data_IF_157970791995
#
_entry.id   IF_157970791995
#
_cell.length_a   1.000
_cell.length_b   1.000
_cell.length_c   1.000
_cell.angle_alpha   90.00
_cell.angle_beta   90.00
_cell.angle_gamma   90.00
#
_symmetry.space_group_name_H-M   'P 1'
#
loop_
_entity.id
_entity.type
_entity.pdbx_description
1 polymer ?
#
# COMPACT_ATOMS: atom_id res chain seq x y z
N UNK A 1 16.38 9.65 -4.51
CA UNK A 1 16.09 8.36 -4.71
C UNK A 1 14.27 8.16 -4.02
N UNK A 2 13.48 8.13 -4.58
CA UNK A 2 11.88 8.12 -3.57
C UNK A 2 11.98 6.58 -3.65
N UNK A 3 11.37 6.43 -2.26
CA UNK A 3 11.28 4.74 -1.91
C UNK A 3 9.86 4.55 -2.03
N UNK A 4 9.37 4.31 -2.86
CA UNK A 4 7.88 3.61 -3.97
C UNK A 4 7.66 3.24 -2.51
N UNK A 5 6.69 3.30 -1.41
CA UNK A 5 6.30 2.49 -0.89
C UNK A 5 5.07 1.66 -1.72
N UNK A 6 5.67 0.39 -1.73
CA UNK A 6 5.66 -0.95 -2.32
C UNK A 6 3.70 -1.41 -1.18
N UNK A 7 3.32 -0.66 -2.55
CA UNK A 7 1.36 -1.62 -2.28
C UNK A 7 1.83 -3.50 -1.93
N UNK A 8 1.07 -3.78 -0.58
CA UNK A 8 1.21 -5.56 -0.75
C UNK A 8 0.93 -6.06 -1.83
N UNK A 9 1.57 -7.16 -2.28
CA UNK A 9 1.18 -7.39 -3.40
C UNK A 9 1.03 -7.37 -4.96
N UNK A 10 1.70 -5.80 -4.99
CA UNK A 10 2.02 -5.14 -6.46
C UNK A 10 3.27 -5.36 -6.79
N UNK A 11 3.80 -5.97 -7.99
CA UNK A 11 4.82 -6.38 -8.58
C UNK A 11 4.93 -5.06 -9.65
N UNK A 12 5.92 -4.16 -10.00
CA UNK A 12 6.45 -3.34 -11.02
C UNK A 12 7.63 -4.16 -11.35
N UNK A 13 7.51 -4.24 -12.93
CA UNK A 13 8.95 -4.81 -13.31
C UNK A 13 9.33 -3.37 -14.10
N UNK A 14 10.86 -3.44 -14.36
CA UNK A 14 11.13 -2.06 -15.40
C UNK A 14 11.02 -3.24 -17.04
N UNK A 15 10.30 -1.81 -17.75
CA UNK A 15 9.71 -2.25 -19.03
C UNK A 15 10.96 -2.27 -19.95
N UNK A 16 10.85 -3.75 -20.56
CA UNK A 16 12.08 -3.98 -22.17
C UNK A 16 12.08 -3.28 -22.40
N UNK A 17 13.29 -2.39 -23.48
CA UNK A 17 13.14 -1.37 -24.00
C UNK A 17 12.58 -1.14 -25.08
N UNK A 18 12.27 -2.48 -26.00
CA UNK A 18 11.31 -3.08 -27.07
C UNK A 18 9.56 -3.10 -26.44
N UNK A 19 9.22 -2.95 -25.34
CA UNK A 19 7.86 -3.13 -24.95
C UNK A 19 7.01 -2.02 -25.64
N UNK A 20 5.92 -1.74 -25.61
CA UNK A 20 4.95 -0.89 -26.77
C UNK A 20 4.05 -0.62 -25.27
N UNK A 21 3.76 -1.36 -24.15
CA UNK A 21 3.15 -1.59 -22.80
C UNK A 21 3.91 -0.41 -22.11
N UNK A 22 4.73 0.43 -22.42
CA UNK A 22 4.98 1.44 -21.24
C UNK A 22 3.68 1.92 -20.34
N UNK A 23 3.66 1.70 -19.32
CA UNK A 23 3.09 2.18 -17.94
C UNK A 23 4.00 3.52 -17.79
N UNK A 24 3.42 4.32 -17.14
CA UNK A 24 4.01 5.62 -16.27
C UNK A 24 5.63 5.49 -15.88
N UNK A 25 6.78 6.44 -16.80
CA UNK A 25 7.89 6.38 -16.50
C UNK A 25 8.55 4.73 -16.92
N UNK A 26 8.04 3.81 -17.78
CA UNK A 26 8.73 3.10 -18.23
C UNK A 26 8.65 1.49 -17.24
N UNK A 27 7.91 1.46 -16.34
CA UNK A 27 7.23 0.30 -15.50
C UNK A 27 6.20 -0.28 -16.76
N UNK A 28 5.96 -2.09 -15.76
CA UNK A 28 4.59 -2.66 -16.56
C UNK A 28 4.74 -3.00 -14.65
N UNK A 29 3.11 -2.94 -14.86
CA UNK A 29 2.55 -3.35 -13.61
C UNK A 29 2.65 -5.24 -13.98
N UNK A 30 3.19 -6.10 -13.54
CA UNK A 30 3.08 -7.53 -13.73
C UNK A 30 2.10 -8.22 -12.49
N UNK A 31 1.76 -7.69 -11.39
CA UNK A 31 0.36 -7.89 -10.68
C UNK A 31 -0.25 -6.97 -9.70
N UNK A 32 -1.19 -6.11 -10.52
CA UNK A 32 -1.79 -5.30 -9.84
C UNK A 32 -2.16 -5.12 -8.18
N UNK A 33 -2.49 -4.39 -7.47
CA UNK A 33 -3.16 -4.58 -5.98
C UNK A 33 -4.39 -5.14 -6.42
N UNK A 34 -5.35 -5.58 -6.09
CA UNK A 34 -6.28 -6.39 -6.00
C UNK A 34 -7.65 -5.88 -6.65
N UNK A 35 -7.50 -4.79 -6.10
CA UNK A 35 -8.72 -3.67 -6.77
C UNK A 35 -8.24 -2.86 -7.91
N UNK A 36 -6.85 -2.86 -8.48
CA UNK A 36 -6.92 -2.95 -9.86
C UNK A 36 -7.94 -3.31 -10.99
N UNK A 37 -8.64 -2.21 -11.54
CA UNK A 37 -9.62 -2.15 -12.66
C UNK A 37 -11.45 -3.20 -11.95
N UNK A 38 -11.03 -2.65 -10.46
CA UNK A 38 -12.65 -3.35 -9.90
C UNK A 38 -12.58 -2.34 -8.81
N UNK A 39 -13.32 -1.13 -9.16
CA UNK A 39 -13.90 0.20 -8.10
C UNK A 39 -14.78 -0.55 -7.16
N UNK A 40 -15.60 -1.78 -7.39
CA UNK A 40 -15.91 -2.22 -6.14
C UNK A 40 -15.53 -3.05 -5.20
N UNK A 41 -14.18 -3.10 -4.95
CA UNK A 41 -13.29 -3.86 -4.15
C UNK A 41 -12.63 -2.58 -3.21
N UNK A 42 -12.60 -1.31 -3.45
CA UNK A 42 -11.92 -0.10 -3.21
C UNK A 42 -12.52 0.74 -1.78
N UNK A 43 -11.87 0.50 -0.52
CA UNK A 43 -12.29 1.08 0.82
C UNK A 43 -13.00 2.47 0.42
N UNK A 44 -13.77 2.36 1.20
CA UNK A 44 -14.62 3.90 1.37
C UNK A 44 -14.00 4.98 1.78
N UNK A 45 -12.86 4.87 2.23
CA UNK A 45 -11.94 6.10 2.42
C UNK A 45 -11.16 6.05 0.58
N UNK A 46 -10.78 5.44 0.40
CA UNK A 46 -10.04 4.84 -0.99
C UNK A 46 -11.00 6.13 -2.71
N UNK A 47 -12.99 5.31 -2.27
CA UNK A 47 -13.29 5.87 -2.90
C UNK A 47 -13.46 7.18 -2.79
N UNK A 48 -13.62 7.67 -1.78
CA UNK A 48 -13.77 9.50 -1.37
C UNK A 48 -12.81 9.83 -1.35
N UNK A 49 -11.52 9.87 -1.62
CA UNK A 49 -9.91 10.19 -2.65
C UNK A 49 -10.62 10.51 -4.49
N UNK A 50 -10.95 9.21 -4.68
CA UNK A 50 -11.18 9.37 -6.17
C UNK A 50 -12.08 9.60 -6.25
N UNK A 51 -13.13 10.28 -5.61
CA UNK A 51 -14.51 11.38 -6.38
C UNK A 51 -14.03 12.82 -6.23
N UNK A 52 -13.04 12.96 -4.41
CA UNK A 52 -12.78 14.35 -4.87
C UNK A 52 -11.35 14.63 -5.63
N UNK A 53 -11.18 13.83 -5.77
CA UNK A 53 -9.92 14.08 -7.28
C UNK A 53 -10.45 13.78 -8.46
N UNK A 54 -11.53 13.31 -8.77
CA UNK A 54 -12.32 13.51 -10.16
C UNK A 54 -13.00 14.69 -10.35
N UNK A 55 -13.32 15.26 -9.28
CA UNK A 55 -14.84 16.79 -8.99
C UNK A 55 -13.36 17.40 -9.72
N UNK A 56 -12.60 17.29 -8.68
CA UNK A 56 -11.45 18.48 -8.40
C UNK A 56 -11.09 18.80 -9.94
N UNK A 57 -10.25 17.91 -10.21
CA UNK A 57 -9.74 17.76 -11.50
C UNK A 57 -11.16 17.67 -13.11
N UNK A 58 -12.54 17.69 -12.68
CA UNK A 58 -13.31 17.86 -13.53
C UNK A 58 -13.36 19.66 -13.54
N UNK A 59 -13.46 20.17 -12.62
CA UNK A 59 -13.27 21.39 -12.48
C UNK A 59 -11.97 22.30 -12.78
N UNK A 60 -11.12 22.12 -13.22
CA UNK A 60 -9.65 22.34 -12.99
C UNK A 60 -9.57 22.56 -14.60
N UNK A 61 -10.69 21.11 -15.34
CA UNK A 61 -10.15 20.68 -17.36
C UNK A 61 -10.31 21.89 -17.51
N UNK A 62 -10.12 22.28 -18.74
CA UNK A 62 -8.66 23.57 -19.50
C UNK A 62 -7.83 24.09 -18.87
N UNK A 63 -7.38 23.55 -18.04
CA UNK A 63 -6.03 25.02 -17.27
C UNK A 63 -4.53 24.21 -18.19
N UNK A 64 -4.32 25.19 -18.80
CA UNK A 64 -3.02 25.04 -19.57
C UNK A 64 -1.87 25.51 -18.84
N UNK A 65 -0.51 25.41 -19.48
CA UNK A 65 0.59 25.96 -18.98
C UNK A 65 1.71 24.82 -18.15
N UNK A 66 2.59 25.42 -17.49
CA UNK A 66 3.51 24.82 -16.44
C UNK A 66 3.55 25.87 -15.76
N UNK A 67 3.82 25.24 -14.34
CA UNK A 67 4.20 25.77 -12.71
C UNK A 67 5.17 25.76 -12.15
N UNK A 68 6.08 25.89 -11.80
CA UNK A 68 7.15 25.56 -10.73
C UNK A 68 6.81 24.91 -9.42
N UNK A 69 6.59 23.34 -8.86
CA UNK A 69 6.49 22.77 -7.64
C UNK A 69 7.35 21.81 -7.30
N UNK A 70 7.68 22.23 -6.09
CA UNK A 70 8.78 21.52 -5.18
C UNK A 70 10.15 21.45 -6.18
N UNK A 71 10.68 22.80 -6.75
CA UNK A 71 11.67 22.69 -7.73
C UNK A 71 11.87 22.32 -9.48
N UNK A 72 10.05 21.56 -9.71
CA UNK A 72 10.13 20.36 -10.68
C UNK A 72 8.99 21.22 -11.41
N UNK A 73 9.40 21.79 -13.08
CA UNK A 73 8.19 22.33 -13.84
C UNK A 73 6.65 21.18 -14.19
N UNK A 74 5.91 21.29 -13.48
CA UNK A 74 4.61 20.41 -13.72
C UNK A 74 3.80 21.41 -14.61
N UNK A 75 2.68 20.34 -15.10
CA UNK A 75 1.52 20.96 -15.74
C UNK A 75 0.82 21.60 -14.52
N UNK A 76 0.34 22.77 -15.18
CA UNK A 76 -0.04 23.74 -14.32
C UNK A 76 -1.63 23.33 -13.37
N UNK A 77 -2.36 22.49 -14.05
CA UNK A 77 -3.44 21.45 -13.58
C UNK A 77 -2.81 20.56 -12.40
N UNK A 78 -2.28 19.81 -12.24
CA UNK A 78 -1.69 19.01 -11.61
C UNK A 78 -0.93 19.28 -10.45
N UNK A 79 -0.30 20.81 -10.20
CA UNK A 79 0.01 21.73 -9.46
C UNK A 79 -1.11 22.51 -8.40
N UNK A 80 -1.93 23.47 -9.00
CA UNK A 80 -3.63 23.54 -8.95
C UNK A 80 -4.34 22.02 -7.91
N UNK A 81 -4.34 21.39 -8.56
CA UNK A 81 -5.11 19.69 -8.25
C UNK A 81 -4.60 19.67 -6.82
N UNK A 82 -2.80 19.55 -6.76
CA UNK A 82 -2.34 19.01 -5.68
C UNK A 82 -2.49 20.26 -4.45
N UNK A 83 -2.94 21.24 -4.27
CA UNK A 83 -3.36 22.28 -3.80
C UNK A 83 -4.36 21.88 -3.42
N UNK A 84 -5.43 22.00 -3.96
CA UNK A 84 -6.75 21.59 -3.65
C UNK A 84 -7.13 20.26 -2.54
N UNK A 85 -6.15 19.25 -2.90
CA UNK A 85 -6.39 18.08 -1.89
C UNK A 85 -6.72 18.18 -0.81
N UNK A 86 -7.14 17.70 -0.26
CA UNK A 86 -7.34 17.38 1.27
C UNK A 86 -5.90 17.03 1.72
N UNK A 87 -5.38 17.46 2.92
CA UNK A 87 -3.77 17.05 3.11
C UNK A 87 -3.64 16.65 4.65
N UNK A 88 -2.91 15.69 5.34
CA UNK A 88 -2.54 15.79 6.88
C UNK A 88 -3.68 14.69 7.50
N UNK A 89 -3.41 14.53 8.62
CA UNK A 89 -3.77 13.72 9.53
C UNK A 89 -5.61 13.93 9.64
N UNK A 90 -6.17 13.05 9.35
CA UNK A 90 -7.83 12.84 8.98
C UNK A 90 -8.11 13.23 7.69
N UNK A 91 -7.33 13.37 6.96
CA UNK A 91 -7.31 13.49 5.41
C UNK A 91 -7.73 11.61 4.94
N UNK A 92 -9.13 11.67 4.59
CA UNK A 92 -9.25 10.36 3.86
C UNK A 92 -9.22 9.29 5.11
N UNK A 93 -9.50 9.31 5.84
CA UNK A 93 -8.83 8.63 7.22
C UNK A 93 -7.63 8.04 7.24
N UNK A 94 -6.69 8.80 6.98
CA UNK A 94 -5.02 9.36 7.05
C UNK A 94 -4.59 9.06 8.50
N UNK A 95 -4.34 8.49 9.24
CA UNK A 95 -3.85 8.22 10.81
C UNK A 95 -2.49 8.96 11.14
N UNK A 96 -2.55 9.70 12.12
CA UNK A 96 -0.89 10.07 11.96
C UNK A 96 0.32 8.97 12.07
N UNK A 97 1.45 9.53 11.92
CA UNK A 97 2.20 8.97 11.86
C UNK A 97 3.10 7.68 13.69
N UNK A 98 2.16 8.67 15.10
CA UNK A 98 2.54 8.04 15.77
C UNK A 98 1.23 7.20 16.06
N UNK A 99 0.11 7.14 15.55
CA UNK A 99 -0.71 6.16 15.93
C UNK A 99 -0.73 5.21 14.98
N UNK A 100 0.29 5.21 13.33
CA UNK A 100 0.36 4.18 12.42
C UNK A 100 1.45 3.27 13.26
N UNK A 101 2.39 4.32 13.98
CA UNK A 101 3.33 3.57 14.51
C UNK A 101 2.74 2.64 15.82
N UNK A 102 1.96 2.80 16.95
CA UNK A 102 0.74 2.30 17.50
C UNK A 102 0.17 1.18 17.38
N UNK A 103 -0.82 1.35 15.88
CA UNK A 103 -1.36 0.34 15.57
C UNK A 103 -0.41 -0.79 14.95
N UNK A 104 0.89 -0.83 14.26
CA UNK A 104 1.96 -1.75 14.41
C UNK A 104 2.27 -2.03 15.69
N UNK A 105 2.61 -1.62 16.22
CA UNK A 105 2.83 -2.18 17.96
C UNK A 105 2.10 -3.12 18.39
N UNK A 106 0.68 -2.33 18.25
CA UNK A 106 -0.31 -3.33 19.41
C UNK A 106 -0.65 -4.58 18.19
N UNK A 107 -0.68 -4.46 16.83
CA UNK A 107 -0.84 -5.82 15.87
C UNK A 107 0.05 -6.72 15.84
N UNK A 108 1.87 -6.40 16.11
CA UNK A 108 2.46 -6.93 16.75
C UNK A 108 2.35 -7.92 18.24
N UNK A 109 2.07 -7.21 19.15
CA UNK A 109 1.47 -7.19 20.61
C UNK A 109 0.52 -8.51 20.63
N UNK A 110 -0.63 -8.74 19.41
CA UNK A 110 -1.17 -9.36 19.57
C UNK A 110 -0.57 -11.12 19.34
N UNK A 111 0.49 -11.10 19.03
CA UNK A 111 1.57 -12.01 19.50
C UNK A 111 2.20 -11.91 20.81
N UNK A 112 1.17 -11.87 21.67
CA UNK A 112 1.37 -11.89 23.10
C UNK A 112 2.06 -12.99 24.03
N UNK A 113 2.99 -13.15 24.56
CA UNK A 113 4.25 -13.86 25.57
C UNK A 113 3.10 -15.25 26.09
N UNK A 114 2.19 -15.03 26.14
CA UNK A 114 1.21 -15.97 26.69
C UNK A 114 0.99 -17.08 25.18
N UNK A 115 0.98 -15.87 23.94
CA UNK A 115 0.08 -17.03 23.24
C UNK A 115 2.17 -17.77 22.43
N UNK A 116 3.02 -16.71 22.43
CA UNK A 116 4.39 -17.89 22.31
C UNK A 116 4.13 -18.48 22.75
N UNK A 117 4.55 -18.64 24.38
CA UNK A 117 4.52 -19.49 25.31
C UNK A 117 3.50 -20.95 25.27
N UNK A 118 2.23 -21.06 24.37
CA UNK A 118 1.48 -21.80 23.78
C UNK A 118 1.92 -22.17 22.77
N UNK A 119 2.26 -21.65 21.64
CA UNK A 119 3.36 -22.14 20.80
C UNK A 119 3.82 -22.73 20.89
N UNK A 120 5.02 -22.66 22.13
CA UNK A 120 6.34 -23.33 22.33
C UNK A 120 5.40 -24.80 22.98
N UNK A 121 4.76 -24.41 23.54
CA UNK A 121 3.77 -26.19 24.38
C UNK A 121 3.70 -26.67 23.24
N UNK A 122 2.64 -26.63 22.53
CA UNK A 122 2.59 -27.10 21.27
C UNK A 122 3.56 -28.03 20.03
N UNK A 123 4.56 -26.96 19.78
CA UNK A 123 5.81 -27.14 19.23
C UNK A 123 6.58 -28.54 20.12
N UNK A 124 6.97 -27.98 21.56
CA UNK A 124 7.39 -29.16 21.92
C UNK A 124 6.34 -30.65 22.17
N UNK A 125 5.14 -30.79 22.36
CA UNK A 125 4.93 -31.82 22.42
C UNK A 125 4.75 -32.72 21.01
N UNK A 126 4.59 -31.87 20.10
CA UNK A 126 4.59 -32.76 18.62
C UNK A 126 5.95 -33.33 18.54
N UNK A 127 7.33 -32.19 18.50
CA UNK A 127 8.67 -33.17 19.23
C UNK A 127 8.96 -34.25 19.92
N UNK A 128 7.88 -34.56 20.82
CA UNK A 128 8.26 -35.58 21.96
C UNK A 128 7.51 -36.82 21.16
N UNK A 129 5.81 -36.04 20.69
CA UNK A 129 5.31 -37.28 19.69
C UNK A 129 6.17 -37.84 18.66
N UNK A 130 6.66 -36.92 17.80
CA UNK A 130 7.83 -37.32 16.99
C UNK A 130 8.90 -38.29 17.50
N UNK A 131 9.57 -37.68 18.36
CA UNK A 131 10.39 -38.56 18.82
C UNK A 131 10.15 -40.20 19.63
N UNK A 132 8.63 -39.73 20.14
CA UNK A 132 8.25 -41.71 20.67
C UNK A 132 7.77 -42.25 19.53
N UNK A 133 6.99 -41.50 18.38
CA UNK A 133 7.02 -42.40 17.43
C UNK A 133 8.39 -43.54 16.49
N UNK A 134 9.38 -42.43 16.86
CA UNK A 134 10.74 -43.15 16.27
C UNK A 134 11.27 -44.27 17.20
N UNK A 135 11.07 -44.32 18.53
CA UNK A 135 11.42 -45.11 19.48
C UNK A 135 10.00 -46.63 19.19
N UNK A 136 8.59 -46.42 19.02
CA UNK A 136 8.00 -47.04 18.80
C UNK A 136 7.83 -47.92 17.55
N UNK A 137 8.58 -47.33 16.38
CA UNK A 137 9.19 -48.44 15.53
C UNK A 137 7.99 -48.46 14.24
N UNK A 138 7.09 -47.70 13.97
CA UNK A 138 6.39 -47.76 12.71
C UNK A 138 6.63 -46.84 11.79
#
# INVERSE_FOLDING_TARGET
MVKLKVIPGMILAKAPPWTRKRTLAGFIVKNGPPWLGRPEELSPAQLAVVVDFAEKAHRLYGTTGKMNYKGVDMPAIAVKLAGEMKKGVGAYGGVSPEDRRRERYTRTERVSLPHLRSLLEKKRAEITRAGMRLVTGE
#
